data_IF_387615850341
#
_entry.id   IF_387615850341
#
_cell.length_a   1.000
_cell.length_b   1.000
_cell.length_c   1.000
_cell.angle_alpha   90.00
_cell.angle_beta   90.00
_cell.angle_gamma   90.00
#
_symmetry.space_group_name_H-M   'P 1'
#
loop_
_entity.id
_entity.type
_entity.pdbx_description
1 polymer ?
#
# COMPACT_ATOMS: atom_id res chain seq x y z
N UNK A 1 0.68 9.79 -3.57
CA UNK A 1 -0.41 9.92 -2.38
C UNK A 1 -1.54 8.72 -2.40
N UNK A 2 -2.39 8.83 -1.97
CA UNK A 2 -3.48 7.92 -1.46
C UNK A 2 -4.81 7.29 -2.09
N UNK A 3 -4.60 7.60 -3.34
CA UNK A 3 -5.47 7.21 -4.23
C UNK A 3 -5.08 6.31 -5.43
N UNK A 4 -5.83 5.60 -6.14
CA UNK A 4 -5.62 4.84 -6.98
C UNK A 4 -6.63 4.11 -8.07
N UNK A 5 -7.24 5.05 -9.31
CA UNK A 5 -8.36 4.73 -9.49
C UNK A 5 -7.95 3.64 -10.51
N UNK A 6 -9.28 3.11 -11.49
CA UNK A 6 -9.24 1.48 -11.63
C UNK A 6 -8.67 1.76 -13.32
N UNK A 7 -8.82 3.07 -13.78
CA UNK A 7 -7.71 3.50 -14.71
C UNK A 7 -6.90 3.23 -14.73
N UNK A 8 -5.87 3.45 -13.93
CA UNK A 8 -4.51 3.20 -13.49
C UNK A 8 -3.99 1.67 -13.52
N UNK A 9 -4.93 0.70 -13.01
CA UNK A 9 -5.03 -0.49 -13.00
C UNK A 9 -5.18 -1.20 -14.46
N UNK A 10 -6.25 -0.89 -15.23
CA UNK A 10 -6.51 -1.29 -16.22
C UNK A 10 -5.34 -0.69 -17.48
N UNK A 11 -4.24 0.24 -17.09
CA UNK A 11 -2.78 0.32 -17.62
C UNK A 11 -2.18 -0.40 -17.86
N UNK A 12 -1.46 -0.95 -16.02
CA UNK A 12 -0.84 -1.78 -15.58
C UNK A 12 -1.12 -3.23 -16.25
N UNK A 13 -2.76 -3.76 -16.18
CA UNK A 13 -2.95 -4.74 -16.62
C UNK A 13 -2.71 -4.33 -17.82
N UNK A 14 -2.72 -3.84 -18.88
CA UNK A 14 -2.50 -4.01 -20.37
C UNK A 14 -0.93 -4.17 -20.45
N UNK A 15 -0.12 -3.41 -19.64
CA UNK A 15 1.72 -3.42 -19.86
C UNK A 15 1.74 -5.53 -19.42
N UNK A 16 1.07 -6.14 -18.87
CA UNK A 16 1.22 -7.28 -18.18
C UNK A 16 2.30 -7.78 -17.07
N UNK A 17 1.97 -6.32 -16.23
CA UNK A 17 2.66 -6.78 -14.44
C UNK A 17 1.87 -8.07 -14.31
N UNK A 18 2.80 -8.24 -13.27
CA UNK A 18 2.88 -9.90 -12.73
C UNK A 18 2.57 -9.82 -11.20
N UNK A 19 2.78 -8.45 -10.54
CA UNK A 19 2.87 -7.98 -9.23
C UNK A 19 2.19 -6.39 -9.31
N UNK A 20 1.50 -5.87 -8.62
CA UNK A 20 1.49 -4.38 -8.32
C UNK A 20 1.50 -4.04 -7.02
N UNK A 21 2.50 -3.47 -6.36
CA UNK A 21 2.88 -3.04 -5.04
C UNK A 21 2.35 -1.57 -4.76
N UNK A 22 1.36 -1.51 -4.09
CA UNK A 22 0.80 -0.58 -3.40
C UNK A 22 1.39 0.49 -2.10
N UNK A 23 2.39 1.41 -2.72
CA UNK A 23 3.45 2.03 -1.77
C UNK A 23 2.70 3.85 -2.03
N UNK A 24 1.34 3.80 -0.70
CA UNK A 24 1.00 4.73 -0.62
C UNK A 24 1.03 5.10 0.77
N UNK A 25 0.81 6.96 1.04
CA UNK A 25 1.50 7.61 1.80
C UNK A 25 0.85 6.63 3.10
N UNK A 26 1.60 7.43 4.67
CA UNK A 26 0.83 6.78 5.69
C UNK A 26 -0.58 7.47 6.23
N UNK A 27 -1.55 7.03 5.97
CA UNK A 27 -3.08 7.53 6.16
C UNK A 27 -3.09 6.82 8.20
N UNK A 28 -2.45 6.75 8.70
CA UNK A 28 -2.85 6.67 10.41
C UNK A 28 -1.93 7.61 11.47
N UNK A 29 -2.00 7.79 12.51
CA UNK A 29 -1.36 8.14 13.55
C UNK A 29 -0.55 6.78 14.14
N UNK A 30 -1.93 6.26 14.67
CA UNK A 30 -1.25 5.03 15.68
C UNK A 30 -1.89 3.34 14.93
N UNK A 31 -1.39 2.16 15.33
CA UNK A 31 -1.75 1.22 14.84
C UNK A 31 -2.80 0.86 15.81
N UNK A 32 -4.12 0.74 15.24
CA UNK A 32 -5.40 0.36 16.07
C UNK A 32 -6.62 1.60 16.03
N UNK A 33 -5.62 2.86 15.89
CA UNK A 33 -6.69 3.90 15.87
C UNK A 33 -7.62 3.83 14.84
N UNK A 34 -8.84 4.81 14.31
CA UNK A 34 -9.61 4.81 13.55
C UNK A 34 -9.16 4.48 12.13
N UNK A 35 -8.00 5.79 12.14
CA UNK A 35 -7.65 6.22 11.41
C UNK A 35 -7.48 4.82 10.23
N UNK A 36 -6.58 4.01 11.58
CA UNK A 36 -5.66 2.79 10.94
C UNK A 36 -7.14 1.29 10.97
N UNK A 37 -8.00 1.48 10.63
CA UNK A 37 -9.06 0.70 11.18
C UNK A 37 -10.05 0.71 9.41
N UNK A 38 -9.81 2.15 9.13
CA UNK A 38 -10.24 2.75 8.11
C UNK A 38 -9.41 2.58 6.42
N UNK A 39 -8.06 2.81 6.96
CA UNK A 39 -7.12 2.23 5.94
C UNK A 39 -6.95 0.85 5.27
N UNK A 40 -6.63 0.35 6.85
CA UNK A 40 -6.75 -1.49 6.01
C UNK A 40 -7.64 -1.78 5.45
N UNK A 41 -9.01 -1.32 5.79
CA UNK A 41 -10.33 -1.52 5.64
C UNK A 41 -10.74 -1.06 3.62
N UNK A 42 -9.85 -0.19 3.62
CA UNK A 42 -9.95 0.43 2.04
C UNK A 42 -8.75 -0.46 1.20
N UNK A 43 -7.45 -0.63 1.87
CA UNK A 43 -6.79 -1.71 1.44
C UNK A 43 -7.30 -3.33 1.09
N UNK A 44 -7.59 -3.88 2.01
CA UNK A 44 -8.37 -4.88 1.90
C UNK A 44 -9.22 -4.66 0.90
N UNK A 45 -10.05 -4.07 0.36
CA UNK A 45 -11.22 -4.11 -0.69
C UNK A 45 -10.88 -3.50 -2.08
N UNK A 46 -9.61 -3.21 -1.83
CA UNK A 46 -8.47 -3.03 -3.26
C UNK A 46 -8.27 -4.18 -3.75
N UNK A 47 -7.69 -5.08 -2.72
CA UNK A 47 -6.66 -6.00 -2.71
C UNK A 47 -8.31 -6.98 -3.33
N UNK A 48 -9.37 -7.20 -2.65
CA UNK A 48 -10.51 -7.56 -2.81
C UNK A 48 -10.81 -7.97 -4.55
N UNK A 49 -11.00 -6.01 -4.47
CA UNK A 49 -11.52 -6.04 -6.23
C UNK A 49 -10.71 -6.34 -7.21
N UNK A 50 -9.22 -6.76 -6.88
CA UNK A 50 -8.13 -6.82 -8.13
C UNK A 50 -7.16 -8.30 -7.86
N UNK A 51 -7.44 -8.92 -7.00
CA UNK A 51 -6.48 -9.87 -6.50
C UNK A 51 -6.57 -10.85 -7.14
N UNK A 52 -8.07 -11.29 -8.49
CA UNK A 52 -8.26 -12.47 -9.47
C UNK A 52 -7.36 -12.07 -10.60
N UNK A 53 -6.98 -10.75 -10.81
CA UNK A 53 -6.43 -10.14 -12.21
C UNK A 53 -4.90 -10.14 -11.93
N UNK A 54 -4.36 -9.64 -10.80
CA UNK A 54 -2.62 -9.37 -10.67
C UNK A 54 -2.86 -9.97 -9.31
N UNK A 55 -1.43 -9.89 -9.12
CA UNK A 55 -0.72 -10.13 -7.47
C UNK A 55 -0.53 -8.79 -6.95
N UNK A 56 -1.64 -8.57 -5.99
CA UNK A 56 -1.65 -7.26 -4.79
C UNK A 56 -0.53 -6.91 -3.63
N UNK A 57 0.27 -6.46 -3.48
CA UNK A 57 0.73 -6.93 -1.99
C UNK A 57 0.89 -5.34 -1.79
N UNK A 58 0.89 -4.84 -0.41
CA UNK A 58 1.10 -3.41 0.35
C UNK A 58 2.75 -3.22 1.00
N UNK A 59 3.17 -2.16 0.83
CA UNK A 59 4.35 -1.63 1.55
C UNK A 59 3.27 -0.71 2.71
N UNK A 60 2.80 -1.74 3.71
CA UNK A 60 1.94 -0.99 5.40
C UNK A 60 3.28 -1.11 6.07
N UNK A 61 2.99 0.20 6.78
CA UNK A 61 3.94 0.43 8.18
C UNK A 61 2.91 -0.31 9.28
N UNK A 62 3.59 -1.63 9.37
CA UNK A 62 3.17 -2.26 10.38
C UNK A 62 4.06 -2.66 11.69
N UNK A 63 5.26 -1.42 11.51
CA UNK A 63 6.44 -1.47 12.95
C UNK A 63 6.75 -0.16 13.43
N UNK A 64 5.69 0.81 12.30
CA UNK A 64 6.09 2.45 13.00
C UNK A 64 6.71 3.19 12.50
N UNK A 65 7.52 2.46 11.58
CA UNK A 65 8.98 3.50 10.38
C UNK A 65 8.43 4.61 9.81
N UNK A 66 7.22 4.98 9.38
CA UNK A 66 6.81 6.19 9.11
C UNK A 66 6.29 7.46 9.82
N UNK A 67 6.16 8.37 9.96
CA UNK A 67 5.37 9.28 10.42
C UNK A 67 4.05 9.65 9.64
N UNK A 68 3.00 10.08 10.59
CA UNK A 68 2.05 10.37 10.04
C UNK A 68 1.80 11.31 8.26
N UNK A 69 1.34 10.65 7.34
CA UNK A 69 1.70 11.30 5.78
C UNK A 69 2.67 10.76 5.87
N UNK A 70 3.49 10.86 5.86
CA UNK A 70 4.80 10.13 5.36
C UNK A 70 4.86 9.50 3.93
N UNK A 71 5.78 9.56 3.11
CA UNK A 71 5.55 8.09 1.84
C UNK A 71 6.84 7.03 2.36
N UNK A 72 6.53 6.28 1.73
CA UNK A 72 7.66 5.34 1.89
C UNK A 72 8.76 5.58 1.37
N UNK A 73 9.14 6.56 0.85
CA UNK A 73 10.65 7.11 0.61
C UNK A 73 11.25 8.31 1.87
N UNK A 74 9.93 8.68 2.26
CA UNK A 74 10.45 10.15 3.12
C UNK A 74 11.47 9.90 4.72
N UNK A 75 11.50 8.74 4.67
CA UNK A 75 12.76 8.02 5.70
C UNK A 75 13.46 7.55 5.26
N UNK A 76 13.86 7.79 4.17
CA UNK A 76 15.35 7.54 3.52
C UNK A 76 15.06 5.90 2.80
N UNK A 77 16.30 5.51 1.85
CA UNK A 77 16.41 4.30 1.35
C UNK A 77 16.22 2.83 2.07
N UNK A 78 16.65 2.75 3.05
CA UNK A 78 16.78 1.94 4.58
C UNK A 78 15.69 1.49 4.63
N UNK A 79 14.71 2.44 5.08
CA UNK A 79 13.01 2.32 5.31
C UNK A 79 12.27 1.92 4.58
N UNK A 80 12.98 2.58 3.07
CA UNK A 80 11.91 1.90 2.04
C UNK A 80 12.22 0.35 1.52
N UNK A 81 13.28 0.24 1.71
CA UNK A 81 14.13 -1.08 1.56
C UNK A 81 13.16 -2.46 2.66
N UNK A 82 13.32 -2.01 3.60
CA UNK A 82 12.46 -2.68 4.55
C UNK A 82 11.03 -2.79 4.61
N UNK A 83 10.34 -1.81 4.25
CA UNK A 83 8.87 -1.83 3.97
C UNK A 83 8.50 -2.79 2.44
N UNK A 84 9.41 -2.48 1.40
CA UNK A 84 9.69 -3.02 0.78
C UNK A 84 9.66 -4.57 0.50
N UNK A 85 10.86 -4.84 1.22
CA UNK A 85 10.67 -6.46 1.83
C UNK A 85 10.03 -7.11 2.74
N UNK A 86 9.01 -6.34 3.98
CA UNK A 86 8.26 -6.81 4.40
C UNK A 86 6.70 -6.37 3.84
N UNK A 87 6.41 -6.00 2.71
CA UNK A 87 5.27 -6.12 1.94
C UNK A 87 4.25 -7.25 2.42
N UNK A 88 2.67 -6.93 2.45
CA UNK A 88 1.71 -7.79 2.85
C UNK A 88 1.01 -7.74 2.03
N UNK A 89 -0.24 -9.25 1.59
CA UNK A 89 -1.39 -9.26 1.35
C UNK A 89 -2.38 -8.69 2.44
N UNK A 90 -3.39 -8.13 1.92
CA UNK A 90 -4.24 -7.20 3.09
C UNK A 90 -5.72 -8.44 3.21
#
# INVERSE_FOLDING_TARGET
GSSFSGYQMNLLLELGVDEVIIAFDKQFQQIGDQEWVQWTKKLKDLHKKYNSLVHITFMFDKKDLLGYKDSPIDRGPDVFMQLFKERIIL
#
